data_IF_805925060520
#
_entry.id   IF_805925060520
#
_cell.length_a   1.000
_cell.length_b   1.000
_cell.length_c   1.000
_cell.angle_alpha   90.00
_cell.angle_beta   90.00
_cell.angle_gamma   90.00
#
_symmetry.space_group_name_H-M   'P 1'
#
loop_
_entity.id
_entity.type
_entity.pdbx_description
1 polymer ?
#
# COMPACT_ATOMS: atom_id res chain seq x y z
N UNK A 1 6.14 18.53 13.20
CA UNK A 1 5.53 16.96 13.25
C UNK A 1 4.36 16.60 12.86
N UNK A 2 4.44 16.40 11.17
CA UNK A 2 3.37 16.12 10.69
C UNK A 2 2.16 15.56 12.05
N UNK A 3 0.99 15.53 11.99
CA UNK A 3 0.04 15.11 12.55
C UNK A 3 -0.46 13.83 11.56
N UNK A 4 -0.14 12.80 11.92
CA UNK A 4 -0.80 11.77 11.41
C UNK A 4 -2.09 11.42 11.14
N UNK A 5 -3.23 12.28 12.27
CA UNK A 5 -4.18 12.25 12.75
C UNK A 5 -5.09 13.30 11.34
N UNK A 6 -4.14 14.01 11.04
CA UNK A 6 -4.54 15.14 9.94
C UNK A 6 -5.61 14.99 9.11
N UNK A 7 -6.79 14.69 8.74
CA UNK A 7 -7.69 14.23 8.05
C UNK A 7 -7.27 14.84 6.64
N UNK A 8 -6.75 14.55 5.24
CA UNK A 8 -6.26 15.06 4.04
C UNK A 8 -6.75 13.94 3.51
N UNK A 9 -7.12 14.35 1.86
CA UNK A 9 -7.63 13.83 1.28
C UNK A 9 -7.08 12.16 1.01
N UNK A 10 -5.45 12.26 0.85
CA UNK A 10 -4.70 11.07 0.77
C UNK A 10 -4.75 10.55 1.96
N UNK A 11 -4.92 10.53 3.28
CA UNK A 11 -5.27 9.57 4.23
C UNK A 11 -6.69 9.32 4.60
N UNK A 12 -7.46 10.05 4.09
CA UNK A 12 -8.84 9.06 4.02
C UNK A 12 -9.36 8.20 3.01
N UNK A 13 -8.99 8.11 1.90
CA UNK A 13 -8.57 6.99 0.70
C UNK A 13 -7.83 5.73 1.37
N UNK A 14 -6.65 6.27 1.71
CA UNK A 14 -5.63 5.43 2.49
C UNK A 14 -6.76 4.49 3.71
N UNK A 15 -7.53 5.37 4.75
CA UNK A 15 -8.15 4.62 5.57
C UNK A 15 -9.45 3.86 4.97
N UNK A 16 -10.00 4.18 3.76
CA UNK A 16 -11.45 3.40 3.29
C UNK A 16 -10.31 2.60 2.40
N UNK A 17 -9.63 2.08 1.68
CA UNK A 17 -8.88 0.86 0.94
C UNK A 17 -8.36 -0.31 1.98
N UNK A 18 -7.90 0.63 3.23
CA UNK A 18 -7.12 -0.11 3.96
C UNK A 18 -8.37 -1.08 4.98
N UNK A 19 -9.74 -0.02 5.35
CA UNK A 19 -10.64 -0.62 5.70
C UNK A 19 -11.08 -2.34 4.74
N UNK A 20 -11.07 -1.82 3.66
CA UNK A 20 -11.85 -2.58 2.12
C UNK A 20 -11.32 -4.07 2.66
N UNK A 21 -9.44 -3.63 2.13
CA UNK A 21 -8.89 -4.73 2.10
C UNK A 21 -8.38 -5.55 3.05
N UNK A 22 -8.62 -5.27 4.54
CA UNK A 22 -8.53 -6.09 5.86
C UNK A 22 -10.06 -6.51 6.34
N UNK A 23 -10.72 -5.80 6.16
CA UNK A 23 -12.28 -6.54 6.54
C UNK A 23 -13.02 -7.20 5.69
N UNK A 24 -13.09 -6.84 4.40
CA UNK A 24 -13.95 -7.47 3.51
C UNK A 24 -13.14 -8.58 2.42
N UNK A 25 -11.76 -8.64 2.32
CA UNK A 25 -10.40 -9.30 1.47
C UNK A 25 -10.03 -9.86 2.23
N UNK A 26 -9.89 -9.82 3.79
CA UNK A 26 -9.19 -10.51 4.72
C UNK A 26 -7.84 -10.39 4.43
N UNK A 27 -7.06 -9.42 4.00
CA UNK A 27 -5.26 -8.91 3.91
C UNK A 27 -5.19 -8.84 5.21
N UNK A 28 -4.38 -9.22 6.14
CA UNK A 28 -3.37 -8.90 6.82
C UNK A 28 -2.22 -8.11 6.72
N UNK A 29 -1.77 -7.14 7.78
CA UNK A 29 -0.40 -6.12 7.61
C UNK A 29 0.51 -6.69 7.47
N UNK A 30 1.53 -6.80 6.79
CA UNK A 30 3.40 -7.21 7.19
C UNK A 30 3.66 -5.74 7.48
N UNK A 31 4.65 -6.30 8.64
CA UNK A 31 4.97 -4.87 8.94
C UNK A 31 6.89 -5.01 8.70
N UNK A 32 7.46 -4.55 7.85
CA UNK A 32 8.59 -4.70 7.57
C UNK A 32 9.36 -3.45 7.65
N UNK A 33 10.58 -3.79 7.40
CA UNK A 33 12.13 -2.82 8.79
C UNK A 33 12.18 -1.78 7.77
N UNK A 34 12.33 -0.72 7.93
CA UNK A 34 13.13 0.56 7.01
C UNK A 34 11.47 1.17 6.12
N UNK A 35 10.47 0.59 5.84
CA UNK A 35 9.44 0.62 4.93
C UNK A 35 8.57 1.60 5.60
N UNK A 36 8.97 3.28 5.56
CA UNK A 36 7.82 4.25 6.21
C UNK A 36 6.71 5.09 5.21
N UNK A 37 5.93 4.98 5.37
CA UNK A 37 5.01 5.89 4.50
C UNK A 37 4.25 4.47 3.43
N UNK A 38 4.22 3.52 3.56
CA UNK A 38 3.98 2.25 2.98
C UNK A 38 2.99 1.48 3.80
N UNK A 39 1.91 1.06 3.09
CA UNK A 39 0.98 -0.11 4.22
C UNK A 39 1.58 -1.44 2.87
N UNK A 40 1.87 -2.51 3.41
CA UNK A 40 1.97 -3.49 3.19
C UNK A 40 0.87 -4.70 3.72
N UNK A 41 0.26 -5.10 2.49
CA UNK A 41 -0.96 -6.01 3.09
C UNK A 41 -0.44 -7.66 2.08
N UNK A 42 -1.16 -8.60 2.95
CA UNK A 42 -1.14 -9.99 2.70
C UNK A 42 -1.87 -11.01 2.54
N UNK A 43 -2.72 -11.27 1.46
CA UNK A 43 -3.40 -12.27 1.77
C UNK A 43 -3.29 -13.88 0.54
N UNK A 44 -3.06 -14.69 0.45
CA UNK A 44 -2.01 -15.79 -0.27
C UNK A 44 -3.37 -16.52 -0.87
N UNK A 45 -4.64 -16.45 -1.00
CA UNK A 45 -5.70 -16.55 -1.35
C UNK A 45 -6.01 -15.96 -2.69
N UNK A 46 -5.91 -14.62 -2.73
CA UNK A 46 -6.25 -14.18 -3.26
C UNK A 46 -5.26 -13.48 -5.19
N UNK A 47 -5.95 -13.33 -5.92
CA UNK A 47 -5.19 -13.15 -7.45
C UNK A 47 -3.91 -12.50 -7.45
N UNK A 48 -3.87 -11.14 -6.05
CA UNK A 48 -2.62 -10.10 -5.92
C UNK A 48 -2.79 -10.53 -3.94
N UNK A 49 -1.69 -11.48 -4.28
CA UNK A 49 -1.63 -11.42 -3.02
C UNK A 49 -1.07 -10.76 -1.85
N UNK A 50 -0.37 -9.98 -2.84
CA UNK A 50 0.40 -8.18 -1.78
C UNK A 50 -0.05 -7.28 -2.24
N UNK A 51 -1.04 -6.46 -1.52
CA UNK A 51 -1.48 -5.31 -1.97
C UNK A 51 -0.34 -4.30 -0.99
N UNK A 52 0.24 -3.18 -1.83
CA UNK A 52 0.99 -2.26 -1.36
C UNK A 52 0.39 -0.93 -1.52
N UNK A 53 0.05 -0.17 -0.70
CA UNK A 53 -0.31 1.45 -0.53
C UNK A 53 0.27 2.32 -0.17
N UNK A 54 0.50 3.27 -0.98
CA UNK A 54 1.91 4.06 -1.41
C UNK A 54 1.42 5.48 -0.43
N UNK A 55 1.89 6.16 0.41
CA UNK A 55 1.19 7.54 1.10
C UNK A 55 2.23 8.48 0.53
N UNK A 56 3.64 7.85 0.36
CA UNK A 56 4.25 9.48 0.27
C UNK A 56 4.70 9.29 -1.46
N UNK A 57 4.63 10.75 -1.86
CA UNK A 57 4.50 11.55 -2.98
C UNK A 57 5.69 10.82 -3.64
N UNK A 58 5.48 10.05 -5.20
CA UNK A 58 6.51 10.23 -6.32
C UNK A 58 6.61 11.01 -7.14
N UNK A 59 7.42 11.73 -7.47
CA UNK A 59 7.51 13.24 -7.77
C UNK A 59 8.03 12.79 -9.69
N UNK A 60 8.64 12.00 -10.03
CA UNK A 60 9.29 11.83 -11.39
C UNK A 60 9.12 10.35 -11.20
N UNK A 61 9.78 10.27 -12.77
CA UNK A 61 9.97 8.67 -13.46
C UNK A 61 11.51 7.89 -12.71
N UNK A 62 12.55 8.72 -12.05
CA UNK A 62 13.43 8.48 -11.68
C UNK A 62 13.36 7.80 -10.39
N UNK A 63 12.36 8.89 -9.40
CA UNK A 63 12.12 8.12 -7.97
C UNK A 63 11.15 6.80 -8.31
N UNK A 64 10.01 6.97 -9.24
CA UNK A 64 9.23 5.62 -9.31
C UNK A 64 9.92 4.57 -9.60
N UNK A 65 11.12 4.81 -10.90
CA UNK A 65 12.37 3.54 -10.95
C UNK A 65 12.93 2.86 -9.45
N UNK A 66 13.55 3.77 -9.10
CA UNK A 66 13.82 3.34 -7.81
C UNK A 66 12.74 3.10 -6.88
N UNK A 67 11.75 2.84 -6.69
CA UNK A 67 10.40 2.55 -5.56
C UNK A 67 10.51 1.20 -6.29
N UNK A 68 10.13 0.85 -7.61
CA UNK A 68 10.34 -0.57 -8.35
C UNK A 68 11.38 -1.51 -7.93
N UNK A 69 12.14 -0.50 -8.06
CA UNK A 69 13.87 -1.26 -7.97
C UNK A 69 13.51 -2.22 -5.98
N UNK A 70 12.83 -1.04 -5.11
CA UNK A 70 12.97 -1.37 -3.80
C UNK A 70 11.47 -2.11 -3.73
N UNK A 71 10.80 -2.11 -4.19
CA UNK A 71 9.28 -3.04 -4.60
C UNK A 71 10.33 -4.79 -4.52
N UNK A 72 10.87 -4.67 -6.12
CA UNK A 72 11.19 -5.97 -6.15
C UNK A 72 12.32 -6.70 -4.94
N UNK A 73 13.02 -5.55 -4.20
CA UNK A 73 13.49 -6.69 -3.33
C UNK A 73 12.74 -7.27 -1.69
N UNK A 74 11.59 -6.23 -1.92
CA UNK A 74 11.18 -6.55 -0.76
C UNK A 74 10.17 -7.74 -0.89
N UNK A 75 9.65 -7.80 -2.18
CA UNK A 75 8.60 -8.95 -2.43
C UNK A 75 9.71 -10.13 -2.53
N UNK A 76 10.71 -10.32 -2.62
CA UNK A 76 11.67 -11.17 -2.99
C UNK A 76 12.18 -11.70 -1.86
N UNK A 77 11.68 -10.93 -0.44
CA UNK A 77 12.36 -11.31 0.74
C UNK A 77 11.11 -11.49 1.39
N UNK A 78 9.68 -11.59 1.20
CA UNK A 78 8.41 -11.92 1.25
C UNK A 78 8.57 -13.57 0.78
N UNK A 79 8.30 -13.42 -0.09
CA UNK A 79 8.36 -14.68 -1.14
C UNK A 79 9.41 -16.28 -0.56
N UNK A 80 10.01 -15.43 -0.24
CA UNK A 80 11.62 -16.30 0.53
C UNK A 80 10.60 -16.85 1.96
N UNK A 81 10.23 -16.14 2.88
CA UNK A 81 9.73 -16.52 3.73
C UNK A 81 8.07 -17.05 4.04
N UNK A 82 7.50 -16.91 2.78
CA UNK A 82 6.42 -17.71 2.43
C UNK A 82 6.51 -19.08 1.39
N UNK A 83 7.50 -19.45 1.04
CA UNK A 83 7.92 -20.43 0.43
C UNK A 83 6.92 -20.36 -1.29
N UNK A 84 6.57 -19.25 -1.42
CA UNK A 84 5.77 -19.33 -2.77
C UNK A 84 6.66 -19.05 -3.93
N UNK A 85 6.46 -19.55 -4.88
CA UNK A 85 6.62 -19.45 -6.27
C UNK A 85 7.12 -17.90 -6.75
N UNK A 86 5.77 -17.41 -6.98
CA UNK A 86 5.16 -16.24 -7.43
C UNK A 86 4.21 -15.67 -6.40
N UNK A 87 4.86 -14.13 -6.22
CA UNK A 87 3.78 -13.45 -5.41
C UNK A 87 3.32 -12.25 -6.87
N UNK A 88 1.58 -12.20 -6.92
CA UNK A 88 1.27 -11.19 -7.39
C UNK A 88 1.31 -9.50 -6.65
N UNK A 89 1.57 -8.06 -6.97
CA UNK A 89 1.62 -7.23 -6.26
C UNK A 89 1.06 -6.64 -6.72
N UNK A 90 0.25 -5.81 -5.76
CA UNK A 90 -0.25 -4.69 -6.55
C UNK A 90 0.10 -3.39 -5.81
N UNK A 91 0.15 -2.23 -6.26
CA UNK A 91 0.67 -1.20 -5.53
C UNK A 91 0.18 0.05 -5.78
N UNK A 92 -0.81 0.86 -4.92
CA UNK A 92 -1.78 1.60 -5.34
C UNK A 92 -1.20 2.95 -4.42
N UNK A 93 -0.57 4.04 -5.92
CA UNK A 93 -0.20 4.91 -5.28
C UNK A 93 -1.27 6.45 -4.99
N UNK A 94 -1.32 6.91 -4.43
CA UNK A 94 -2.33 7.62 -3.64
C UNK A 94 -1.43 9.45 -4.11
N UNK A 95 0.07 9.52 -4.20
CA UNK A 95 0.17 10.56 -4.48
C UNK A 95 1.37 10.74 -5.08
N UNK A 96 0.93 11.03 -6.66
CA UNK A 96 1.82 10.89 -7.77
C UNK A 96 1.78 11.98 -8.67
N UNK A 97 3.46 12.51 -9.17
CA UNK A 97 3.58 13.49 -9.60
C UNK A 97 2.99 13.24 -11.37
N UNK A 98 2.30 14.37 -11.77
CA UNK A 98 1.62 14.49 -13.00
C UNK A 98 2.53 14.10 -14.52
N UNK A 99 3.76 13.62 -14.23
CA UNK A 99 4.38 13.37 -15.28
C UNK A 99 5.13 11.80 -15.27
N UNK A 100 4.77 11.15 -13.43
CA UNK A 100 5.07 9.93 -13.74
C UNK A 100 4.12 9.31 -14.65
N UNK A 101 4.86 8.15 -14.98
CA UNK A 101 4.12 7.36 -16.15
C UNK A 101 4.10 5.76 -15.76
N UNK A 102 3.13 5.19 -15.14
CA UNK A 102 3.21 4.07 -14.20
C UNK A 102 3.36 2.56 -15.26
N UNK A 103 3.19 2.87 -16.86
CA UNK A 103 3.57 2.20 -17.63
C UNK A 103 4.78 1.63 -17.89
N UNK A 104 5.64 2.63 -17.76
CA UNK A 104 7.11 2.71 -18.08
C UNK A 104 8.04 1.55 -17.45
N UNK A 105 7.57 1.31 -16.54
CA UNK A 105 7.94 0.01 -15.26
C UNK A 105 7.26 -0.72 -14.78
N UNK A 106 7.12 -1.91 -14.30
CA UNK A 106 6.20 -2.67 -13.17
C UNK A 106 7.24 -3.32 -12.35
N UNK A 107 7.09 -3.78 -11.60
CA UNK A 107 7.53 -4.50 -10.55
C UNK A 107 7.51 -5.77 -11.05
N UNK A 108 8.40 -7.17 -10.97
CA UNK A 108 8.00 -8.24 -11.74
C UNK A 108 7.00 -8.86 -10.87
N UNK A 109 6.14 -9.28 -11.64
CA UNK A 109 4.91 -9.62 -11.72
C UNK A 109 4.07 -8.65 -10.60
N UNK A 110 4.21 -7.59 -10.98
CA UNK A 110 3.71 -6.65 -10.26
C UNK A 110 2.61 -5.64 -11.24
N UNK A 111 1.36 -5.09 -10.78
CA UNK A 111 0.47 -4.06 -11.37
C UNK A 111 0.98 -2.83 -10.67
N UNK A 112 0.47 -1.82 -11.22
CA UNK A 112 0.21 -0.84 -10.12
C UNK A 112 -0.86 0.34 -10.83
N UNK A 113 -1.23 0.88 -10.08
CA UNK A 113 -2.55 2.34 -10.15
C UNK A 113 -2.27 3.47 -9.10
N UNK A 114 -3.17 4.31 -9.56
CA UNK A 114 -2.65 6.09 -8.44
C UNK A 114 -4.28 6.11 -8.09
N UNK A 115 -5.13 6.15 -7.39
CA UNK A 115 -5.88 6.88 -7.10
C UNK A 115 -5.96 7.67 -5.98
N UNK A 116 -6.14 9.19 -6.14
CA UNK A 116 -6.14 9.92 -5.44
C UNK A 116 -7.64 10.01 -4.24
N UNK A 117 -9.07 9.56 -5.06
CA UNK A 117 -10.65 9.76 -4.13
C UNK A 117 -11.14 8.76 -4.55
N UNK A 118 -12.34 8.57 -4.19
CA UNK A 118 -13.20 7.65 -4.34
C UNK A 118 -13.30 7.98 -5.51
N UNK A 119 -13.33 8.78 -6.62
CA UNK A 119 -14.15 8.94 -7.75
C UNK A 119 -13.17 8.40 -8.63
N UNK A 120 -11.95 8.31 -8.53
CA UNK A 120 -10.68 7.67 -8.88
C UNK A 120 -11.03 6.50 -9.31
N UNK A 121 -11.69 5.87 -8.01
CA UNK A 121 -11.54 4.18 -7.91
C UNK A 121 -12.99 3.63 -8.31
N UNK A 122 -13.90 4.99 -8.48
CA UNK A 122 -14.78 4.44 -9.55
C UNK A 122 -14.64 4.18 -10.89
N UNK A 123 -13.57 4.94 -11.41
CA UNK A 123 -12.87 4.75 -13.01
C UNK A 123 -12.13 4.03 -13.28
N UNK A 124 -11.06 3.39 -11.85
CA UNK A 124 -10.05 2.25 -12.15
C UNK A 124 -10.40 0.80 -12.57
N UNK A 125 -10.37 0.40 -13.84
CA UNK A 125 -10.44 -0.66 -14.18
C UNK A 125 -9.47 -1.60 -13.92
N UNK A 126 -8.47 -1.60 -13.47
CA UNK A 126 -7.89 -2.31 -12.57
C UNK A 126 -8.14 -2.88 -11.31
N UNK A 127 -8.39 -2.22 -10.61
CA UNK A 127 -9.32 -2.07 -9.51
C UNK A 127 -10.52 -3.05 -9.28
N UNK A 128 -11.37 -2.75 -10.29
CA UNK A 128 -13.12 -2.86 -10.50
C UNK A 128 -12.95 -4.17 -10.97
N UNK A 129 -11.79 -4.83 -11.56
CA UNK A 129 -11.36 -5.96 -12.38
C UNK A 129 -11.15 -6.98 -11.25
N UNK A 130 -10.09 -6.48 -10.61
CA UNK A 130 -9.55 -7.57 -9.52
C UNK A 130 -10.47 -7.89 -8.26
N UNK A 131 -11.29 -6.96 -8.10
CA UNK A 131 -12.29 -6.17 -6.69
C UNK A 131 -13.57 -5.68 -7.10
N UNK A 132 -13.93 -6.64 -7.74
CA UNK A 132 -15.77 -5.70 -8.21
C UNK A 132 -16.51 -5.03 -7.01
N UNK A 133 -16.21 -5.36 -6.02
CA UNK A 133 -17.03 -4.77 -4.40
C UNK A 133 -16.52 -3.50 -4.43
N UNK A 134 -15.14 -3.23 -4.75
CA UNK A 134 -14.35 -2.27 -3.52
C UNK A 134 -14.67 -0.78 -3.85
N UNK A 135 -15.34 -0.03 -5.10
CA UNK A 135 -16.21 0.99 -4.87
C UNK A 135 -17.46 0.88 -4.00
N UNK A 136 -18.10 -0.19 -4.44
CA UNK A 136 -19.75 -0.04 -3.54
C UNK A 136 -19.30 0.17 -2.16
N UNK A 137 -17.99 -0.75 -1.30
CA UNK A 137 -17.45 -0.99 -0.16
C UNK A 137 -17.33 0.35 0.47
N UNK A 138 -16.31 1.31 -0.40
CA UNK A 138 -15.71 2.54 0.13
C UNK A 138 -16.66 3.61 0.20
N UNK A 139 -17.69 3.64 -0.77
CA UNK A 139 -18.61 4.15 -0.74
C UNK A 139 -19.69 4.74 0.21
N UNK A 140 -20.00 3.60 0.79
CA UNK A 140 -21.01 2.98 2.26
C UNK A 140 -20.25 3.59 3.12
N UNK A 141 -18.80 3.25 3.43
CA UNK A 141 -18.13 3.07 4.73
C UNK A 141 -17.37 4.47 4.94
N UNK A 142 -17.85 5.59 5.10
CA UNK A 142 -17.33 7.17 4.80
C UNK A 142 -16.67 7.60 5.94
N UNK A 143 -16.98 6.91 6.82
CA UNK A 143 -16.00 6.83 8.56
C UNK A 143 -15.19 6.18 8.48
N UNK A 144 -15.18 4.57 8.55
CA UNK A 144 -14.74 3.95 8.72
C UNK A 144 -12.94 2.93 8.24
N UNK A 145 -12.17 2.70 9.09
CA UNK A 145 -10.43 2.52 8.61
C UNK A 145 -9.97 3.75 9.96
N UNK A 146 -10.30 4.55 10.06
CA UNK A 146 -9.53 5.50 10.71
C UNK A 146 -8.33 4.45 11.92
N UNK A 147 -9.09 3.75 12.61
CA UNK A 147 -9.15 3.07 13.77
C UNK A 147 -7.73 2.04 12.90
N UNK A 148 -8.24 1.32 12.20
CA UNK A 148 -7.40 0.66 11.81
C UNK A 148 -5.91 1.19 11.02
N UNK A 149 -6.20 2.47 10.47
CA UNK A 149 -5.20 3.23 10.09
C UNK A 149 -4.21 3.80 10.84
N UNK A 150 -4.69 4.13 12.22
CA UNK A 150 -3.99 4.83 13.33
C UNK A 150 -3.18 3.48 13.83
N UNK A 151 -3.90 2.37 14.20
CA UNK A 151 -3.18 0.92 15.16
C UNK A 151 -2.06 0.72 13.67
N UNK A 152 -1.90 0.43 12.63
CA UNK A 152 -1.15 -0.06 11.71
C UNK A 152 0.03 0.98 11.26
N UNK A 153 0.08 2.15 11.29
CA UNK A 153 0.84 3.32 11.36
C UNK A 153 1.60 3.33 12.21
N UNK A 154 1.08 2.93 13.89
CA UNK A 154 1.36 2.90 15.11
C UNK A 154 2.75 1.92 15.09
N UNK A 155 2.11 0.99 14.76
CA UNK A 155 2.76 -0.57 14.56
C UNK A 155 4.32 -0.41 13.55
N UNK A 156 3.90 0.12 12.48
CA UNK A 156 4.93 0.84 11.58
C UNK A 156 6.45 1.67 12.29
N UNK A 157 5.43 2.49 12.96
CA UNK A 157 6.81 3.45 13.68
C UNK A 157 7.28 2.55 14.95
N UNK A 158 6.31 1.86 15.69
CA UNK A 158 6.87 1.34 16.63
C UNK A 158 8.26 0.45 15.90
N UNK A 159 7.63 -0.18 15.34
CA UNK A 159 9.15 -1.37 14.60
C UNK A 159 10.45 -0.84 14.06
N UNK A 160 9.88 0.03 13.28
CA UNK A 160 11.16 0.98 12.60
C UNK A 160 12.06 1.47 14.04
N UNK A 161 11.30 1.98 15.07
CA UNK A 161 11.85 2.73 16.26
C UNK A 161 12.79 1.51 16.96
N UNK A 162 12.49 0.16 17.16
CA UNK A 162 12.74 -0.21 17.82
C UNK A 162 14.15 -1.35 17.02
N UNK A 163 14.27 -1.10 15.61
CA UNK A 163 15.21 -1.33 14.95
C UNK A 163 16.09 -0.26 15.29
N UNK A 164 16.14 1.23 15.19
CA UNK A 164 16.72 2.24 15.50
C UNK A 164 17.65 1.80 16.35
N UNK A 165 16.81 1.95 17.23
CA UNK A 165 17.56 1.35 18.82
C UNK A 165 18.12 0.48 19.02
N UNK A 166 18.27 -0.95 18.38
CA UNK A 166 19.05 -2.18 18.08
C UNK A 166 20.47 -1.40 17.43
N UNK A 167 20.37 -0.87 16.31
CA UNK A 167 21.37 0.03 15.69
C UNK A 167 21.97 0.71 16.42
N UNK A 168 21.55 1.38 17.48
CA UNK A 168 22.61 2.59 18.48
C UNK A 168 22.81 1.62 19.66
N UNK A 169 22.99 0.74 20.16
CA UNK A 169 23.12 -0.59 20.78
C UNK A 169 24.17 -1.47 20.58
N UNK A 170 24.64 -1.18 19.35
CA UNK A 170 25.93 -1.87 18.50
C UNK A 170 27.20 -1.07 18.62
#
# INVERSE_FOLDING_TARGET
MENIFEINDTNMIAMKLLHYFITERNYTPIILNGVEDEIWLENLDEDCEIVRIVLHHIHNDEQYKFDVFKTNRIVKKIKAKTFSFKLNTLSIFLNLGSSVDLSKELPKNGVATCVTDEKDVKKDKLLLETYPDIYKNISKNKEKGADLFIKITDEINEHNHKDQKQMDKV
#
